data_IF_112253295960
#
_entry.id   IF_112253295960
#
_cell.length_a   1.000
_cell.length_b   1.000
_cell.length_c   1.000
_cell.angle_alpha   90.00
_cell.angle_beta   90.00
_cell.angle_gamma   90.00
#
_symmetry.space_group_name_H-M   'P 1'
#
loop_
_entity.id
_entity.type
_entity.pdbx_description
1 polymer ?
#
# COMPACT_ATOMS: atom_id res chain seq x y z
N UNK A 1 2.84 16.68 -11.35
CA UNK A 1 2.45 17.66 -9.77
C UNK A 1 1.98 15.97 -9.44
N UNK A 2 3.03 15.80 -8.26
CA UNK A 2 3.01 14.80 -7.75
C UNK A 2 1.65 14.95 -6.59
N UNK A 3 0.21 13.94 -7.37
CA UNK A 3 -0.28 14.54 -5.51
C UNK A 3 -0.37 13.61 -4.68
N UNK A 4 -0.32 13.48 -3.57
CA UNK A 4 -0.11 12.73 -2.26
C UNK A 4 -1.23 11.56 -2.66
N UNK A 5 -0.35 10.00 -2.03
CA UNK A 5 -1.28 9.25 -2.14
C UNK A 5 -2.28 8.98 -1.43
N UNK A 6 -2.58 9.45 -0.51
CA UNK A 6 -3.56 9.93 0.31
C UNK A 6 -5.09 10.57 -0.30
N UNK A 7 -4.78 11.56 -0.78
CA UNK A 7 -5.54 12.49 -1.77
C UNK A 7 -5.78 11.63 -3.35
N UNK A 8 -5.49 10.81 -3.70
CA UNK A 8 -5.65 10.19 -5.01
C UNK A 8 -6.26 8.97 -4.18
N UNK A 9 -6.07 8.15 -3.77
CA UNK A 9 -7.05 7.24 -3.03
C UNK A 9 -8.50 7.40 -2.25
N UNK A 10 -8.49 8.48 -1.67
CA UNK A 10 -9.63 8.92 -1.10
C UNK A 10 -10.46 9.39 -2.27
N UNK A 11 -10.08 10.04 -3.21
CA UNK A 11 -11.06 11.03 -4.32
C UNK A 11 -10.96 9.42 -5.03
N UNK A 12 -10.84 8.78 -5.81
CA UNK A 12 -10.60 7.22 -6.41
C UNK A 12 -12.06 6.26 -5.93
N UNK A 13 -12.04 6.06 -4.49
CA UNK A 13 -12.94 5.80 -3.56
C UNK A 13 -13.94 6.56 -3.37
N UNK A 14 -13.86 8.10 -3.46
CA UNK A 14 -14.93 8.02 -3.40
C UNK A 14 -15.88 8.53 -4.22
N UNK A 15 -15.74 8.79 -5.59
CA UNK A 15 -16.07 8.40 -6.84
C UNK A 15 -16.61 7.14 -7.42
N UNK A 16 -15.83 5.90 -6.98
CA UNK A 16 -16.32 4.93 -7.10
C UNK A 16 -17.69 4.16 -6.20
N UNK A 17 -18.03 5.10 -4.99
CA UNK A 17 -18.51 4.91 -3.85
C UNK A 17 -18.36 3.53 -3.02
N UNK A 18 -16.94 2.98 -3.18
CA UNK A 18 -15.83 2.49 -2.30
C UNK A 18 -15.23 2.94 -1.12
N UNK A 19 -16.09 2.65 -0.01
CA UNK A 19 -15.21 3.10 0.92
C UNK A 19 -13.36 2.42 1.49
N UNK A 20 -12.50 3.15 1.39
CA UNK A 20 -11.95 2.61 1.72
C UNK A 20 -11.24 3.52 2.63
N UNK A 21 -10.56 3.00 4.01
CA UNK A 21 -10.13 3.62 4.95
C UNK A 21 -8.54 3.58 4.84
N UNK A 22 -7.35 4.33 5.32
CA UNK A 22 -6.06 3.95 5.39
C UNK A 22 -5.91 3.53 6.90
N UNK A 23 -5.33 2.63 7.41
CA UNK A 23 -4.91 2.06 8.93
C UNK A 23 -3.43 1.87 9.07
N UNK A 24 -3.02 2.90 9.90
CA UNK A 24 -1.89 2.88 10.51
C UNK A 24 -1.41 1.92 11.33
N UNK A 25 -0.09 1.07 10.92
CA UNK A 25 0.45 0.22 11.37
C UNK A 25 1.45 0.67 12.76
N UNK A 26 1.34 0.87 13.79
CA UNK A 26 2.14 1.92 14.59
C UNK A 26 2.99 0.72 15.41
N UNK A 27 2.28 -0.13 16.28
CA UNK A 27 2.95 -0.89 17.12
C UNK A 27 3.89 -1.71 15.99
N UNK A 28 5.16 -1.89 16.71
CA UNK A 28 5.74 -3.68 16.59
C UNK A 28 5.24 -4.41 16.20
N UNK A 29 4.05 -5.30 17.14
CA UNK A 29 3.44 -6.42 16.68
C UNK A 29 2.71 -6.18 15.00
N UNK A 30 2.05 -4.98 14.93
CA UNK A 30 1.29 -4.41 13.57
C UNK A 30 2.07 -4.17 12.82
N UNK A 31 3.15 -3.92 12.85
CA UNK A 31 4.15 -4.21 11.69
C UNK A 31 4.77 -5.32 11.82
N UNK A 32 5.01 -6.03 12.07
CA UNK A 32 5.22 -7.44 12.04
C UNK A 32 4.70 -8.44 11.14
N UNK A 33 3.05 -8.50 11.99
CA UNK A 33 2.01 -9.23 11.48
C UNK A 33 1.39 -8.69 10.14
N UNK A 34 1.11 -7.19 9.88
CA UNK A 34 1.06 -6.50 8.42
C UNK A 34 -0.47 -7.71 8.05
N UNK A 35 -0.17 -7.86 7.09
CA UNK A 35 -1.36 -8.56 6.35
C UNK A 35 -0.79 -10.35 6.13
N UNK A 36 0.10 -10.60 7.20
CA UNK A 36 0.27 -12.20 6.96
C UNK A 36 -0.80 -12.73 7.73
N UNK A 37 -1.01 -14.11 6.63
CA UNK A 37 -2.35 -14.74 7.12
C UNK A 37 -3.75 -14.48 6.85
N UNK A 38 -4.07 -12.92 6.39
CA UNK A 38 -5.37 -12.49 5.90
C UNK A 38 -5.39 -13.00 4.32
N UNK A 39 -6.73 -12.78 4.27
CA UNK A 39 -7.57 -14.11 3.02
C UNK A 39 -8.30 -13.10 2.68
N UNK A 40 -8.33 -12.20 3.00
CA UNK A 40 -9.40 -10.55 2.26
C UNK A 40 -9.71 -9.76 3.35
N UNK A 41 -9.03 -8.35 2.64
CA UNK A 41 -8.99 -6.99 3.20
C UNK A 41 -10.04 -5.85 2.14
N UNK A 42 -10.34 -4.96 2.92
CA UNK A 42 -10.63 -3.65 2.30
C UNK A 42 -10.20 -2.35 2.72
N UNK A 43 -8.67 -1.95 3.05
CA UNK A 43 -8.40 -1.04 3.85
C UNK A 43 -6.63 -0.99 3.22
N UNK A 44 -6.57 0.09 3.20
CA UNK A 44 -5.39 0.56 3.27
C UNK A 44 -4.12 0.71 4.26
N UNK A 45 -2.93 -0.33 4.38
CA UNK A 45 -2.63 -0.19 5.98
C UNK A 45 -1.05 0.26 5.37
N UNK A 46 -0.80 1.14 6.31
CA UNK A 46 0.35 2.42 6.00
C UNK A 46 1.21 1.87 7.74
N UNK A 47 2.37 1.57 6.82
CA UNK A 47 3.39 1.54 7.99
C UNK A 47 4.79 2.43 7.89
N UNK A 48 5.23 2.65 9.03
CA UNK A 48 6.59 3.48 8.92
C UNK A 48 7.79 2.00 8.30
N UNK A 49 8.14 1.83 7.31
CA UNK A 49 9.53 0.63 6.88
C UNK A 49 9.45 1.00 5.48
N UNK A 50 11.03 1.05 5.75
CA UNK A 50 11.73 0.21 4.25
C UNK A 50 12.17 -0.71 4.66
N UNK A 51 11.92 -1.70 3.24
CA UNK A 51 11.96 -2.99 2.99
C UNK A 51 10.86 -3.31 3.67
N UNK A 52 10.28 -4.74 3.14
CA UNK A 52 9.07 -5.34 3.51
C UNK A 52 9.51 -6.41 2.98
N UNK A 53 8.65 -7.61 3.28
CA UNK A 53 8.62 -9.26 2.78
C UNK A 53 6.96 -9.50 2.49
N UNK A 54 6.27 -10.52 2.09
CA UNK A 54 5.40 -10.97 1.98
C UNK A 54 5.04 -12.23 2.59
N UNK A 55 6.04 -12.62 3.20
CA UNK A 55 6.01 -14.06 3.54
C UNK A 55 4.79 -14.53 4.46
N UNK A 56 4.43 -15.90 3.73
CA UNK A 56 3.16 -15.83 4.64
C UNK A 56 2.01 -15.35 4.51
N UNK A 57 1.67 -14.55 3.65
CA UNK A 57 0.38 -13.79 2.79
C UNK A 57 -0.19 -14.68 2.16
N UNK A 58 -1.56 -14.63 2.31
CA UNK A 58 -2.39 -15.35 1.61
C UNK A 58 -3.13 -14.69 0.20
N UNK A 59 -2.71 -13.85 0.22
CA UNK A 59 -3.26 -12.76 -1.30
C UNK A 59 -2.18 -12.24 -1.95
N UNK A 60 -2.68 -12.08 -3.42
CA UNK A 60 -1.60 -10.86 -3.83
C UNK A 60 -2.21 -9.47 -3.19
N UNK A 61 -1.17 -8.49 -3.31
CA UNK A 61 -1.22 -7.36 -2.93
C UNK A 61 -0.96 -6.22 -3.63
N UNK A 62 -1.04 -4.88 -3.88
CA UNK A 62 -0.63 -3.99 -4.39
C UNK A 62 0.77 -3.29 -3.08
N UNK A 63 1.87 -2.67 -3.44
CA UNK A 63 2.71 -2.10 -2.43
C UNK A 63 2.91 -0.56 -3.44
N UNK A 64 3.21 0.10 -2.29
CA UNK A 64 3.29 1.81 -2.71
C UNK A 64 4.65 2.35 -1.88
N UNK A 65 5.50 2.88 -1.86
CA UNK A 65 6.66 2.66 -1.26
C UNK A 65 6.88 4.62 -1.49
N UNK A 66 6.86 5.14 -0.50
CA UNK A 66 7.24 6.69 -0.65
C UNK A 66 7.96 7.55 0.67
N UNK A 67 8.05 8.58 0.05
CA UNK A 67 9.19 9.23 1.64
C UNK A 67 8.07 9.92 2.53
N UNK A 68 8.82 10.75 3.47
CA UNK A 68 8.43 11.10 3.98
C UNK A 68 7.64 12.49 4.13
N UNK A 69 7.60 12.58 2.44
CA UNK A 69 5.91 13.93 2.59
C UNK A 69 5.21 12.73 1.87
N UNK A 70 5.17 11.92 1.85
CA UNK A 70 4.21 10.74 0.83
C UNK A 70 3.91 11.26 -0.31
N UNK A 71 5.13 11.69 -0.93
CA UNK A 71 5.82 11.37 -1.99
C UNK A 71 5.69 9.81 -2.59
N UNK A 72 5.15 9.66 -3.96
CA UNK A 72 5.60 8.11 -4.24
C UNK A 72 6.75 8.00 -5.20
N UNK A 73 7.46 7.00 -4.10
CA UNK A 73 8.59 6.69 -4.84
C UNK A 73 8.53 5.54 -5.79
N UNK A 74 8.24 4.53 -5.54
CA UNK A 74 8.23 3.15 -6.26
C UNK A 74 6.71 2.67 -6.24
N UNK A 75 6.28 2.13 -6.95
CA UNK A 75 4.99 1.12 -7.44
C UNK A 75 5.21 -0.12 -7.08
N UNK A 76 4.52 -1.04 -7.14
CA UNK A 76 4.69 -2.50 -7.13
C UNK A 76 3.18 -2.90 -7.36
N UNK A 77 2.70 -3.61 -8.48
CA UNK A 77 1.41 -4.17 -8.32
C UNK A 77 1.16 -5.46 -8.64
N UNK A 78 0.22 -5.94 -8.01
CA UNK A 78 -0.28 -7.61 -7.97
C UNK A 78 0.98 -8.19 -7.47
N UNK A 79 1.93 -8.10 -6.51
CA UNK A 79 2.64 -8.87 -5.70
C UNK A 79 2.44 -9.96 -5.22
N UNK A 80 2.87 -11.31 -5.19
CA UNK A 80 2.96 -12.66 -4.90
C UNK A 80 3.40 -12.69 -3.54
N UNK A 81 3.19 -13.39 -2.82
CA UNK A 81 3.18 -13.86 -1.29
C UNK A 81 4.67 -14.59 -1.68
N UNK A 82 5.45 -14.60 -0.49
CA UNK A 82 7.43 -14.92 -0.76
C UNK A 82 8.13 -14.09 -1.10
N UNK A 83 7.76 -12.38 -1.60
CA UNK A 83 9.01 -12.28 -2.16
C UNK A 83 9.34 -11.24 -0.93
N UNK A 84 10.68 -10.76 -1.39
CA UNK A 84 11.18 -9.62 -0.66
C UNK A 84 11.37 -8.24 -1.61
N UNK A 85 10.73 -6.95 -1.16
CA UNK A 85 11.39 -5.68 -1.25
C UNK A 85 12.28 -5.14 -0.80
N UNK A 86 13.54 -4.84 -1.03
CA UNK A 86 15.09 -4.58 -0.01
C UNK A 86 14.45 -3.25 0.01
N UNK A 87 15.43 -2.78 1.50
CA UNK A 87 15.26 -1.45 1.58
C UNK A 87 16.04 -0.31 0.60
N UNK A 88 14.99 0.90 0.49
CA UNK A 88 15.41 1.68 -0.68
C UNK A 88 15.73 3.21 -0.41
N UNK A 89 16.47 3.95 -0.85
CA UNK A 89 17.02 5.42 -0.20
C UNK A 89 15.67 6.57 -0.39
N UNK A 90 15.46 7.21 1.00
CA UNK A 90 14.61 7.83 0.50
C UNK A 90 13.11 7.35 0.99
N UNK A 91 12.88 5.89 1.18
CA UNK A 91 11.60 5.34 1.72
C UNK A 91 11.59 6.02 2.99
N UNK A 92 10.11 6.24 3.28
CA UNK A 92 9.57 6.03 5.19
C UNK A 92 9.02 5.24 4.95
N UNK A 93 7.77 5.41 4.30
CA UNK A 93 6.62 4.91 4.79
C UNK A 93 5.81 3.65 3.21
N UNK A 94 5.54 2.50 3.85
CA UNK A 94 5.03 1.34 2.90
C UNK A 94 3.29 1.44 3.43
N UNK A 95 2.82 1.06 2.20
CA UNK A 95 1.56 0.92 2.17
C UNK A 95 1.14 -0.18 1.08
N UNK A 96 0.54 -0.69 2.00
CA UNK A 96 -0.31 -2.66 1.36
C UNK A 96 -1.89 -2.13 1.45
N UNK A 97 -2.27 -2.56 0.15
CA UNK A 97 -3.55 -2.10 -0.65
C UNK A 97 -4.18 -3.85 -1.00
N UNK A 98 -4.98 -4.06 -1.22
CA UNK A 98 -5.77 -4.88 -1.80
C UNK A 98 -5.22 -4.74 -3.87
N UNK A 99 -4.34 -5.77 -3.75
CA UNK A 99 -4.79 -6.30 -5.84
C UNK A 99 -5.45 -6.07 -5.71
N UNK A 100 -4.98 -5.03 -7.33
CA UNK A 100 -6.15 -4.25 -7.94
C UNK A 100 -6.49 -2.46 -7.79
N UNK A 101 -6.03 -2.40 -6.77
CA UNK A 101 -6.10 -0.99 -6.01
C UNK A 101 -6.05 0.27 -6.75
N UNK A 102 -4.53 -0.22 -7.67
CA UNK A 102 -3.63 1.04 -8.10
C UNK A 102 -4.14 0.69 -9.35
N UNK A 103 -4.36 -0.08 -9.72
CA UNK A 103 -5.14 -0.47 -11.23
C UNK A 103 -6.36 1.01 -11.39
N UNK A 104 -7.34 0.22 -10.36
CA UNK A 104 -8.13 1.62 -10.01
C UNK A 104 -8.08 3.13 -9.90
N UNK A 105 -7.03 3.34 -9.10
CA UNK A 105 -6.59 4.45 -9.14
C UNK A 105 -6.27 4.98 -10.45
N UNK A 106 -5.42 4.08 -11.06
CA UNK A 106 -4.60 4.74 -12.40
C UNK A 106 -5.98 5.09 -13.57
N UNK A 107 -6.74 4.39 -13.39
CA UNK A 107 -7.81 4.18 -14.50
C UNK A 107 -8.59 5.78 -14.00
N UNK A 108 -8.75 5.96 -13.27
CA UNK A 108 -9.89 7.22 -13.08
C UNK A 108 -9.23 8.30 -13.13
N UNK A 109 -7.37 8.61 -12.69
CA UNK A 109 -6.70 9.46 -13.06
C UNK A 109 -6.12 9.62 -14.38
N UNK A 110 -6.03 8.85 -14.59
CA UNK A 110 -5.34 8.67 -16.09
C UNK A 110 -3.73 8.79 -16.03
N UNK A 111 -3.31 7.80 -14.97
CA UNK A 111 -1.87 7.77 -14.50
C UNK A 111 -0.98 6.72 -15.44
#
# INVERSE_FOLDING_TARGET
>A
MILQLHKKIKICYSKTGDNMEIRNANTFLKKFKGLMFVKKFNYILKFKANGIHTFFMKINIDIVLTDKNNNILYIYENVKPNKIILPKKNVKYTYEMPAGTLKKAKDIFHL
#
